data_IF_797954682521
#
_entry.id   IF_797954682521
#
_cell.length_a   1.000
_cell.length_b   1.000
_cell.length_c   1.000
_cell.angle_alpha   90.00
_cell.angle_beta   90.00
_cell.angle_gamma   90.00
#
_symmetry.space_group_name_H-M   'P 1'
#
loop_
_entity.id
_entity.type
_entity.pdbx_description
1 polymer ?
#
# COMPACT_ATOMS: atom_id res chain seq x y z
N UNK A 1 18.62 25.45 22.52
CA UNK A 1 19.35 23.98 22.64
C UNK A 1 19.62 23.91 21.48
N UNK A 2 18.46 23.06 20.47
CA UNK A 2 18.70 22.70 18.85
C UNK A 2 18.72 23.75 18.21
N UNK A 3 18.57 24.93 18.26
CA UNK A 3 18.81 26.06 17.11
C UNK A 3 20.13 26.33 17.64
N UNK A 4 20.46 26.53 18.61
CA UNK A 4 22.01 27.15 18.90
C UNK A 4 22.81 26.07 18.63
N UNK A 5 22.85 24.63 18.18
CA UNK A 5 23.60 23.61 17.77
C UNK A 5 23.85 23.50 16.57
N UNK A 6 22.50 23.89 16.24
CA UNK A 6 22.41 23.76 14.29
C UNK A 6 23.37 25.14 13.69
N UNK A 7 23.37 26.07 14.54
CA UNK A 7 24.29 27.52 13.86
C UNK A 7 25.45 27.03 14.88
N UNK A 8 26.04 26.43 15.76
CA UNK A 8 27.25 26.28 15.89
C UNK A 8 27.51 25.15 14.85
N UNK A 9 26.82 24.18 14.67
CA UNK A 9 27.86 23.17 13.08
C UNK A 9 27.95 23.84 12.63
N UNK A 10 27.12 24.55 11.68
CA UNK A 10 26.94 25.81 10.24
C UNK A 10 28.78 26.64 10.71
N UNK A 11 28.37 27.36 11.26
CA UNK A 11 30.00 28.03 11.70
C UNK A 11 31.24 27.00 11.67
N UNK A 12 31.26 25.64 12.29
CA UNK A 12 32.48 25.00 12.20
C UNK A 12 32.39 24.48 10.59
N UNK A 13 31.18 24.19 9.67
CA UNK A 13 31.70 24.07 8.11
C UNK A 13 32.00 24.97 7.64
N UNK A 14 31.65 26.31 7.87
CA UNK A 14 31.92 27.68 7.27
C UNK A 14 33.25 27.92 7.06
N UNK A 15 33.89 27.26 8.59
CA UNK A 15 35.15 27.54 8.83
C UNK A 15 35.84 26.42 8.46
N UNK A 16 35.67 25.25 7.61
CA UNK A 16 36.14 24.36 7.02
C UNK A 16 36.56 23.28 8.18
N UNK A 17 35.84 23.30 9.69
CA UNK A 17 36.56 22.46 10.72
C UNK A 17 35.33 21.25 10.15
N UNK A 18 35.73 20.01 10.63
CA UNK A 18 34.91 19.17 10.62
C UNK A 18 33.86 18.47 12.33
N UNK A 19 32.73 18.25 12.07
CA UNK A 19 31.87 18.21 13.15
C UNK A 19 32.57 17.13 13.63
N UNK A 20 32.36 17.00 14.96
CA UNK A 20 32.95 15.50 15.38
C UNK A 20 31.62 15.15 16.11
N UNK A 21 31.23 13.72 16.10
CA UNK A 21 29.66 12.84 16.43
C UNK A 21 30.34 13.01 18.08
N UNK A 22 29.46 13.78 18.78
CA UNK A 22 29.43 13.76 20.41
C UNK A 22 27.98 14.33 20.94
N UNK A 23 27.70 13.94 22.13
CA UNK A 23 26.90 14.16 23.00
C UNK A 23 27.29 15.51 23.87
N UNK A 24 25.84 16.64 23.74
CA UNK A 24 26.14 17.71 23.74
C UNK A 24 24.99 17.79 24.97
N UNK A 25 25.49 18.67 25.87
CA UNK A 25 24.40 19.05 26.86
C UNK A 25 24.27 20.60 27.04
N UNK A 26 22.92 20.63 27.04
CA UNK A 26 22.30 22.19 26.98
C UNK A 26 22.94 22.99 28.52
N UNK A 27 23.44 24.04 28.70
CA UNK A 27 23.74 24.87 29.86
C UNK A 27 22.87 25.64 29.66
N UNK A 28 21.64 25.93 30.44
CA UNK A 28 20.81 26.99 30.45
C UNK A 28 21.41 28.53 31.35
N UNK A 29 22.20 28.96 31.93
CA UNK A 29 22.54 29.78 32.33
C UNK A 29 23.94 29.81 31.77
N UNK A 30 24.40 29.45 30.37
CA UNK A 30 25.59 29.63 29.76
C UNK A 30 24.85 30.25 28.14
N UNK A 31 23.78 29.79 27.71
CA UNK A 31 22.80 29.74 26.98
C UNK A 31 23.50 29.19 25.49
N UNK A 32 24.11 27.83 26.25
CA UNK A 32 25.09 27.06 25.20
C UNK A 32 25.33 25.59 25.17
N UNK A 33 25.84 24.96 24.30
CA UNK A 33 25.76 23.61 24.31
C UNK A 33 27.29 23.40 24.96
N UNK A 34 27.00 22.29 25.74
CA UNK A 34 28.67 21.78 26.19
C UNK A 34 29.15 20.77 26.03
N UNK A 35 30.46 20.04 25.06
CA UNK A 35 30.59 18.87 24.76
C UNK A 35 30.77 17.65 25.92
N UNK A 36 29.66 16.74 25.85
CA UNK A 36 29.74 15.87 26.81
C UNK A 36 31.00 14.89 26.06
N UNK A 37 30.80 13.86 27.10
CA UNK A 37 31.30 12.08 27.36
C UNK A 37 31.16 11.92 25.19
N UNK A 38 32.30 11.86 24.61
CA UNK A 38 32.56 11.28 23.37
C UNK A 38 32.49 9.75 23.71
N UNK A 39 31.64 9.37 22.46
CA UNK A 39 31.58 8.06 21.90
C UNK A 39 31.94 7.43 20.39
N UNK A 40 32.82 7.91 20.16
CA UNK A 40 33.19 7.78 18.90
C UNK A 40 33.88 6.02 18.52
N UNK A 41 34.18 5.67 19.21
CA UNK A 41 35.05 4.35 18.93
C UNK A 41 34.30 3.31 19.14
N UNK A 42 33.96 2.20 18.47
CA UNK A 42 33.37 1.40 18.46
C UNK A 42 33.67 0.22 19.72
N UNK A 43 34.61 0.20 20.85
CA UNK A 43 35.17 -0.63 21.40
C UNK A 43 34.56 0.41 22.82
N UNK A 44 33.89 1.54 22.18
CA UNK A 44 33.36 2.18 23.92
C UNK A 44 31.95 1.38 23.90
N UNK A 45 31.50 1.30 22.74
CA UNK A 45 30.26 -0.03 22.82
C UNK A 45 30.67 -1.17 23.02
N UNK A 46 31.83 -1.76 23.07
CA UNK A 46 32.32 -2.92 22.67
C UNK A 46 31.39 -4.10 21.71
N UNK A 47 31.73 -3.01 20.58
CA UNK A 47 31.47 -3.65 19.17
C UNK A 47 33.19 -4.50 18.53
N UNK A 48 33.46 -5.58 19.58
CA UNK A 48 34.23 -6.30 19.38
C UNK A 48 34.02 -7.58 18.81
N UNK A 49 34.48 -7.99 17.97
CA UNK A 49 34.47 -9.88 17.59
C UNK A 49 34.65 -10.36 18.65
N UNK A 50 33.42 -11.11 18.64
CA UNK A 50 33.06 -12.62 19.56
C UNK A 50 34.36 -13.69 19.31
N UNK A 51 35.26 -13.96 20.15
CA UNK A 51 36.49 -14.62 19.72
C UNK A 51 35.83 -16.43 19.59
N UNK A 52 34.59 -16.49 20.49
CA UNK A 52 33.85 -17.80 19.95
C UNK A 52 33.26 -17.76 19.09
N UNK A 53 32.84 -16.83 18.24
CA UNK A 53 32.10 -17.01 17.10
C UNK A 53 32.84 -17.27 15.63
N UNK A 54 32.29 -17.73 14.71
CA UNK A 54 33.18 -17.74 13.55
C UNK A 54 32.54 -17.07 12.53
N UNK A 55 33.48 -16.24 11.69
CA UNK A 55 32.87 -15.30 10.59
C UNK A 55 31.39 -16.26 9.68
N UNK A 56 30.49 -14.99 9.74
CA UNK A 56 29.75 -15.65 9.13
C UNK A 56 29.75 -15.10 7.19
N UNK A 57 29.83 -16.50 6.68
CA UNK A 57 30.52 -16.15 4.73
C UNK A 57 29.51 -16.91 4.61
N UNK A 58 28.17 -16.16 3.86
CA UNK A 58 27.31 -17.01 3.24
C UNK A 58 28.01 -16.86 1.63
N UNK A 59 27.98 -18.42 1.10
CA UNK A 59 28.21 -18.81 -0.30
C UNK A 59 27.26 -17.47 -1.34
N UNK A 60 28.22 -17.39 -2.93
CA UNK A 60 27.02 -16.52 -3.58
C UNK A 60 25.73 -17.35 -3.79
N UNK A 61 25.72 -18.39 -3.79
CA UNK A 61 24.76 -19.41 -4.38
C UNK A 61 23.66 -19.48 -3.65
N UNK A 62 23.94 -19.11 -2.43
CA UNK A 62 22.77 -19.27 -1.46
C UNK A 62 22.43 -17.89 -1.15
N UNK A 63 23.07 -16.75 -1.60
CA UNK A 63 22.53 -15.51 -1.41
C UNK A 63 21.91 -15.43 -2.56
N UNK A 64 21.91 -15.59 -3.73
CA UNK A 64 21.15 -16.07 -5.01
C UNK A 64 20.07 -16.71 -5.12
N UNK A 65 20.22 -17.67 -4.25
CA UNK A 65 18.93 -18.62 -3.61
C UNK A 65 17.69 -17.70 -3.00
N UNK A 66 18.11 -17.16 -2.28
CA UNK A 66 17.34 -16.39 -1.58
C UNK A 66 17.09 -14.82 -2.26
N UNK A 67 17.76 -14.41 -2.81
CA UNK A 67 17.45 -12.93 -3.92
C UNK A 67 16.13 -13.54 -4.79
N UNK A 68 16.39 -14.92 -5.77
CA UNK A 68 15.61 -15.21 -6.17
C UNK A 68 14.23 -15.77 -5.86
N UNK A 69 14.42 -16.24 -4.27
CA UNK A 69 12.85 -16.68 -3.20
C UNK A 69 12.04 -15.33 -3.10
N UNK A 70 12.78 -14.28 -3.00
CA UNK A 70 12.40 -13.13 -2.67
C UNK A 70 11.07 -12.90 -3.01
N UNK A 71 10.09 -11.90 -2.34
CA UNK A 71 8.73 -11.85 -2.92
C UNK A 71 8.86 -10.20 -3.25
N UNK A 72 8.06 -10.16 -4.33
CA UNK A 72 8.44 -8.45 -4.98
C UNK A 72 7.80 -7.32 -4.05
N UNK A 73 8.73 -6.33 -3.56
CA UNK A 73 9.19 -5.24 -2.85
C UNK A 73 7.41 -4.75 -2.98
N UNK A 74 6.78 -3.92 -1.87
CA UNK A 74 5.55 -2.96 -1.77
C UNK A 74 6.00 -1.78 -3.03
N UNK A 75 7.05 -0.97 -3.46
CA UNK A 75 7.12 -0.36 -4.49
C UNK A 75 6.49 -1.23 -5.73
N UNK A 76 7.68 -2.24 -6.00
CA UNK A 76 7.27 -3.28 -6.93
C UNK A 76 5.89 -3.38 -7.22
N UNK A 77 5.66 -4.06 -6.18
CA UNK A 77 3.64 -4.46 -5.81
C UNK A 77 2.54 -3.15 -6.73
N UNK A 78 3.02 -2.15 -5.97
CA UNK A 78 2.44 -0.46 -6.19
C UNK A 78 2.53 -0.81 -7.96
N UNK A 79 3.96 -0.92 -8.36
CA UNK A 79 3.88 0.08 -9.71
C UNK A 79 3.37 -1.16 -10.07
N UNK A 80 3.17 -2.05 -10.44
CA UNK A 80 2.59 -2.94 -11.48
C UNK A 80 1.24 -3.19 -10.60
N UNK A 81 0.60 -2.85 -10.11
CA UNK A 81 -0.93 -2.51 -9.61
C UNK A 81 -1.23 -1.55 -10.80
N UNK A 82 -0.76 -0.41 -10.34
CA UNK A 82 -0.80 1.14 -10.84
C UNK A 82 -0.60 0.78 -12.72
N UNK A 83 -0.28 0.27 -13.07
CA UNK A 83 0.22 0.15 -14.27
C UNK A 83 -1.00 -0.88 -15.08
N UNK A 84 -1.28 -1.58 -14.39
CA UNK A 84 -2.32 -2.58 -14.96
C UNK A 84 -3.65 -1.86 -14.60
N UNK A 85 -3.92 -1.04 -13.84
CA UNK A 85 -5.29 -0.24 -13.50
C UNK A 85 -5.26 1.16 -14.38
N UNK A 86 -3.67 1.61 -15.19
CA UNK A 86 -3.88 3.06 -15.20
C UNK A 86 -4.21 4.17 -14.41
N UNK A 87 -3.64 4.03 -13.73
CA UNK A 87 -3.41 4.88 -12.55
C UNK A 87 -2.44 5.49 -11.90
N UNK A 88 -2.01 6.42 -11.44
CA UNK A 88 -0.88 6.81 -10.79
C UNK A 88 -0.44 6.03 -9.56
N UNK A 89 0.99 5.14 -9.39
CA UNK A 89 1.00 5.00 -8.02
C UNK A 89 1.23 5.49 -7.05
N UNK A 90 0.48 6.85 -7.09
CA UNK A 90 0.63 7.37 -4.99
C UNK A 90 -1.00 7.58 -5.02
N UNK A 91 -1.92 7.16 -5.98
CA UNK A 91 -3.32 6.83 -5.63
C UNK A 91 -3.42 6.01 -4.01
N UNK A 92 -4.17 6.63 -3.49
CA UNK A 92 -4.83 6.13 -2.13
C UNK A 92 -5.30 4.44 -2.26
N UNK A 93 -5.98 4.30 -3.46
CA UNK A 93 -6.51 2.96 -3.53
C UNK A 93 -5.55 1.72 -4.40
N UNK A 94 -4.74 2.47 -4.73
CA UNK A 94 -2.80 1.50 -4.96
C UNK A 94 -2.31 1.54 -3.91
N UNK A 95 -2.04 2.00 -2.93
CA UNK A 95 -1.40 2.07 -1.79
C UNK A 95 -2.23 1.53 -0.43
N UNK A 96 -3.34 1.21 -0.56
CA UNK A 96 -4.54 0.38 0.18
C UNK A 96 -4.50 -1.03 -0.22
N UNK A 97 -4.91 -1.13 -1.19
CA UNK A 97 -4.55 -2.50 -2.51
C UNK A 97 -3.43 -3.39 -2.07
N UNK A 98 -2.05 -2.88 -1.95
CA UNK A 98 -1.08 -3.52 -1.26
C UNK A 98 -1.02 -3.49 0.19
N UNK A 99 -1.54 -2.68 0.97
CA UNK A 99 -1.37 -2.93 2.70
C UNK A 99 -2.28 -3.88 2.64
N UNK A 100 -3.15 -3.84 2.30
CA UNK A 100 -4.43 -4.91 2.44
C UNK A 100 -4.32 -6.58 1.99
N UNK A 101 -2.94 -6.55 1.29
CA UNK A 101 -2.65 -8.17 0.42
C UNK A 101 -3.50 -8.27 -0.78
N UNK A 102 -4.65 -7.13 -1.28
CA UNK A 102 -5.74 -7.45 -2.38
C UNK A 102 -5.05 -7.08 -3.75
N UNK A 103 -3.35 -6.74 -3.78
CA UNK A 103 -3.29 -6.46 -5.26
C UNK A 103 -3.50 -7.23 -5.71
N UNK A 104 -3.12 -8.90 -6.05
CA UNK A 104 -3.16 -10.02 -6.15
C UNK A 104 -4.57 -10.18 -7.20
N UNK A 105 -5.11 -10.03 -5.94
CA UNK A 105 -6.53 -9.98 -6.36
C UNK A 105 -7.14 -9.35 -7.27
N UNK A 106 -6.47 -7.88 -6.91
CA UNK A 106 -6.94 -6.98 -8.12
C UNK A 106 -6.79 -7.23 -9.55
N UNK A 107 -5.09 -7.26 -9.53
CA UNK A 107 -4.51 -7.76 -10.82
C UNK A 107 -5.34 -9.26 -11.69
N UNK A 108 -5.55 -10.17 -10.88
CA UNK A 108 -5.98 -11.01 -11.29
C UNK A 108 -7.53 -10.56 -12.19
N UNK A 109 -8.21 -9.55 -11.57
CA UNK A 109 -9.70 -8.96 -11.55
C UNK A 109 -9.43 -8.10 -12.71
N UNK A 110 -8.63 -7.47 -13.19
CA UNK A 110 -8.12 -6.80 -14.56
C UNK A 110 -7.86 -7.60 -15.52
N UNK A 111 -7.02 -8.60 -15.39
CA UNK A 111 -6.66 -9.38 -15.97
C UNK A 111 -7.76 -10.39 -16.75
N UNK A 112 -8.97 -10.28 -15.79
CA UNK A 112 -10.41 -10.99 -15.93
C UNK A 112 -11.47 -10.12 -16.67
N UNK A 113 -10.84 -8.81 -17.21
CA UNK A 113 -11.36 -7.64 -17.75
C UNK A 113 -12.22 -6.53 -17.22
N UNK A 114 -11.89 -6.72 -16.01
CA UNK A 114 -12.38 -5.84 -14.83
C UNK A 114 -11.44 -4.24 -15.28
N UNK A 115 -12.54 -3.51 -15.14
CA UNK A 115 -11.96 -2.00 -15.28
C UNK A 115 -11.62 -1.90 -14.05
N UNK A 116 -10.19 -1.15 -14.15
CA UNK A 116 -9.21 -1.27 -13.51
C UNK A 116 -9.08 0.17 -11.95
N UNK A 117 -9.55 1.45 -12.69
CA UNK A 117 -10.26 2.21 -11.75
C UNK A 117 -11.75 1.62 -10.79
N UNK A 118 -12.49 1.06 -11.48
CA UNK A 118 -13.60 0.66 -10.51
C UNK A 118 -13.25 -0.37 -9.76
N UNK A 119 -12.74 -1.61 -10.29
CA UNK A 119 -11.88 -2.89 -9.32
C UNK A 119 -11.24 -1.78 -8.15
N UNK A 120 -10.32 -1.25 -8.29
CA UNK A 120 -9.47 -0.26 -7.43
C UNK A 120 -10.17 0.68 -6.11
N UNK A 121 -11.57 1.15 -6.41
CA UNK A 121 -12.64 1.71 -5.89
C UNK A 121 -13.13 1.17 -5.00
N UNK A 122 -13.87 -0.91 -5.35
CA UNK A 122 -13.96 -1.57 -4.53
C UNK A 122 -13.39 -2.52 -3.50
N UNK A 123 -11.69 -2.64 -3.93
CA UNK A 123 -10.91 -2.78 -3.25
C UNK A 123 -10.71 -1.51 -2.04
N UNK A 124 -10.86 -0.38 -2.31
CA UNK A 124 -10.24 0.38 -1.34
C UNK A 124 -11.79 0.83 -0.37
N UNK A 125 -12.93 0.41 -0.96
CA UNK A 125 -13.72 1.13 -0.33
C UNK A 125 -14.93 0.09 0.34
N UNK A 126 -14.99 -1.21 -0.23
CA UNK A 126 -16.22 -2.01 -0.36
C UNK A 126 -15.38 -3.54 -0.01
N UNK A 127 -13.79 -3.93 -0.31
CA UNK A 127 -13.76 -4.98 0.56
C UNK A 127 -12.45 -5.18 1.43
N UNK A 128 -13.39 -4.94 2.80
CA UNK A 128 -12.47 -4.83 4.29
C UNK A 128 -13.43 -6.27 4.92
N UNK A 129 -12.18 -6.88 5.67
CA UNK A 129 -12.83 -8.12 6.26
C UNK A 129 -12.72 -9.40 5.85
N UNK A 130 -12.90 -10.53 6.62
CA UNK A 130 -12.72 -11.71 5.90
C UNK A 130 -13.17 -12.46 4.73
N UNK A 131 -13.18 -12.70 3.71
CA UNK A 131 -13.05 -13.45 2.74
C UNK A 131 -13.08 -12.34 1.88
N UNK A 132 -12.61 -11.51 1.79
CA UNK A 132 -11.87 -10.37 0.22
C UNK A 132 -10.85 -11.21 -0.81
N UNK A 133 -9.74 -11.55 0.05
CA UNK A 133 -8.63 -12.38 -0.16
C UNK A 133 -9.87 -13.63 -1.04
N UNK A 134 -9.90 -14.59 -0.79
CA UNK A 134 -11.13 -15.49 -1.07
C UNK A 134 -12.48 -15.26 -2.26
N UNK A 135 -12.12 -14.01 -2.57
CA UNK A 135 -13.13 -13.89 -3.89
C UNK A 135 -12.45 -14.55 -5.36
N UNK A 136 -13.39 -14.97 -5.97
CA UNK A 136 -13.06 -15.53 -7.47
C UNK A 136 -12.90 -13.60 -8.39
N UNK A 137 -11.38 -14.09 -8.96
CA UNK A 137 -11.28 -12.40 -9.70
C UNK A 137 -12.28 -12.37 -10.77
N UNK A 138 -12.30 -13.45 -12.04
CA UNK A 138 -13.19 -13.54 -13.03
C UNK A 138 -15.12 -12.93 -12.39
N UNK A 139 -15.56 -13.70 -11.50
CA UNK A 139 -17.06 -13.45 -10.44
C UNK A 139 -16.86 -11.59 -10.37
N UNK A 140 -15.72 -11.12 -10.00
CA UNK A 140 -15.69 -9.82 -9.74
C UNK A 140 -15.66 -9.03 -10.71
N UNK A 141 -14.86 -9.67 -11.55
CA UNK A 141 -14.81 -8.60 -13.05
C UNK A 141 -16.19 -8.83 -13.25
N UNK A 142 -17.07 -9.64 -13.60
CA UNK A 142 -18.36 -9.65 -13.86
C UNK A 142 -19.12 -8.67 -13.26
N UNK A 143 -19.11 -8.25 -11.94
CA UNK A 143 -19.60 -7.67 -11.32
C UNK A 143 -19.49 -6.15 -11.70
N UNK A 144 -17.95 -5.69 -12.03
CA UNK A 144 -17.85 -4.64 -12.16
C UNK A 144 -18.69 -4.54 -13.55
N UNK A 145 -18.31 -5.23 -13.90
CA UNK A 145 -18.94 -5.14 -15.39
C UNK A 145 -20.25 -5.13 -15.97
N UNK A 146 -21.21 -5.48 -14.88
CA UNK A 146 -22.78 -5.10 -14.36
C UNK A 146 -22.51 -3.55 -13.85
N UNK A 147 -22.07 -3.43 -13.45
CA UNK A 147 -22.14 -1.79 -12.70
C UNK A 147 -21.89 -1.06 -13.74
N UNK A 148 -20.67 -0.85 -14.49
CA UNK A 148 -20.63 -0.08 -15.69
C UNK A 148 -21.41 -0.23 -16.40
N UNK A 149 -22.02 -1.37 -17.18
CA UNK A 149 -22.91 -1.85 -17.73
C UNK A 149 -24.44 -1.15 -17.47
N UNK A 150 -24.63 -0.28 -16.45
CA UNK A 150 -25.49 0.12 -16.05
C UNK A 150 -26.71 -0.92 -15.59
N UNK A 151 -26.84 -2.04 -15.36
CA UNK A 151 -27.74 -3.08 -15.11
C UNK A 151 -27.47 -2.94 -13.14
N UNK A 152 -26.59 -3.04 -12.79
CA UNK A 152 -26.73 -2.67 -10.97
C UNK A 152 -26.14 -0.63 -10.95
N UNK A 153 -26.95 -0.58 -10.17
CA UNK A 153 -26.07 0.41 -9.37
C UNK A 153 -24.88 0.54 -8.09
N UNK A 154 -24.05 1.55 -8.37
CA UNK A 154 -23.02 1.39 -7.41
C UNK A 154 -22.96 1.05 -5.80
N UNK A 155 -24.67 1.17 -5.00
CA UNK A 155 -25.19 0.86 -4.21
C UNK A 155 -25.23 -0.73 -3.88
N UNK A 156 -26.27 -1.35 -5.05
CA UNK A 156 -26.82 -2.64 -5.44
C UNK A 156 -25.20 -2.98 -5.62
N UNK A 157 -24.09 -2.83 -6.77
CA UNK A 157 -23.09 -3.72 -6.76
C UNK A 157 -22.20 -3.74 -5.16
N UNK A 158 -22.42 -2.77 -4.53
CA UNK A 158 -21.81 -2.86 -2.95
C UNK A 158 -22.83 -4.22 -2.24
N UNK A 159 -23.68 -4.22 -2.24
CA UNK A 159 -24.73 -4.56 -1.40
C UNK A 159 -24.82 -6.73 -2.26
N UNK A 160 -24.21 -6.56 -3.74
CA UNK A 160 -23.65 -7.94 -4.07
C UNK A 160 -22.46 -8.28 -3.88
N UNK A 161 -21.27 -7.16 -3.55
CA UNK A 161 -19.86 -7.82 -3.74
C UNK A 161 -19.97 -8.35 -1.93
N UNK A 162 -20.36 -8.19 -1.29
CA UNK A 162 -20.85 -8.14 0.14
C UNK A 162 -21.01 -9.34 0.63
N UNK A 163 -22.16 -10.40 -0.37
CA UNK A 163 -22.96 -11.34 -0.78
C UNK A 163 -21.88 -12.09 -1.38
N UNK A 164 -21.28 -11.96 -1.85
CA UNK A 164 -20.27 -12.48 -2.79
C UNK A 164 -19.05 -12.91 -2.05
N UNK A 165 -18.74 -12.22 -0.85
CA UNK A 165 -17.13 -12.75 -0.01
C UNK A 165 -17.96 -13.56 0.76
N UNK A 166 -19.32 -13.27 1.07
CA UNK A 166 -19.64 -14.96 1.72
C UNK A 166 -20.09 -16.19 1.56
N UNK A 167 -20.87 -15.71 0.38
CA UNK A 167 -21.26 -16.97 -0.42
C UNK A 167 -20.69 -17.23 -1.14
N UNK A 168 -19.59 -17.24 -2.02
CA UNK A 168 -18.86 -17.32 -2.80
C UNK A 168 -19.38 -17.65 -4.75
N UNK A 169 -20.85 -17.16 -4.74
CA UNK A 169 -21.75 -17.35 -6.09
C UNK A 169 -21.35 -16.04 -6.67
N UNK A 170 -22.27 -16.54 -7.92
CA UNK A 170 -21.84 -14.95 -9.24
C UNK A 170 -22.89 -14.37 -9.18
N UNK A 171 -22.75 -12.75 -9.64
CA UNK A 171 -22.99 -11.77 -9.10
C UNK A 171 -24.31 -11.55 -9.86
N UNK A 172 -24.32 -12.36 -10.91
CA UNK A 172 -26.05 -12.43 -11.65
C UNK A 172 -26.76 -13.32 -10.73
N UNK A 173 -26.44 -14.23 -10.09
CA UNK A 173 -27.75 -14.72 -9.92
C UNK A 173 -27.96 -14.11 -7.96
N UNK A 174 -26.67 -13.62 -7.68
CA UNK A 174 -27.46 -12.63 -6.09
C UNK A 174 -27.91 -11.41 -6.73
N UNK A 175 -27.56 -11.01 -7.99
CA UNK A 175 -28.58 -9.72 -7.98
C UNK A 175 -29.96 -10.13 -8.56
N UNK A 176 -30.44 -11.01 -9.27
CA UNK A 176 -31.66 -11.45 -9.63
C UNK A 176 -32.59 -12.06 -8.28
N UNK A 177 -31.38 -12.72 -7.36
CA UNK A 177 -32.71 -13.21 -6.25
C UNK A 177 -32.42 -11.89 -4.90
N UNK A 178 -32.02 -10.82 -5.29
CA UNK A 178 -32.21 -9.68 -4.62
C UNK A 178 -33.50 -8.68 -5.44
N UNK A 179 -33.49 -9.41 -6.52
CA UNK A 179 -34.82 -8.61 -7.46
C UNK A 179 -34.53 -7.21 -7.92
N UNK A 180 -32.82 -7.30 -8.48
CA UNK A 180 -31.47 -6.44 -8.54
C UNK A 180 -32.48 -6.09 -10.23
N UNK A 181 -33.42 -5.82 -10.38
CA UNK A 181 -33.40 -5.53 -12.24
C UNK A 181 -32.36 -4.38 -12.93
N UNK A 182 -32.14 -4.30 -13.93
CA UNK A 182 -31.95 -3.39 -14.75
C UNK A 182 -32.70 -2.37 -14.87
N UNK A 183 -33.23 -1.28 -14.46
CA UNK A 183 -33.73 0.19 -14.81
C UNK A 183 -34.32 -0.04 -15.87
N UNK A 184 -35.37 0.05 -16.61
CA UNK A 184 -35.47 0.11 -17.84
C UNK A 184 -35.82 1.65 -17.94
N UNK A 185 -34.62 2.47 -18.96
CA UNK A 185 -34.42 4.46 -18.66
C UNK A 185 -35.84 4.70 -19.83
N UNK A 186 -36.33 3.69 -20.79
CA UNK A 186 -37.41 4.06 -21.29
C UNK A 186 -38.63 4.50 -20.53
N UNK A 187 -38.71 4.04 -19.43
CA UNK A 187 -39.81 4.79 -18.38
C UNK A 187 -39.41 5.97 -17.92
N UNK A 188 -38.20 6.55 -17.68
CA UNK A 188 -37.52 7.75 -16.77
C UNK A 188 -37.78 8.62 -17.94
N UNK A 189 -37.39 8.26 -19.72
CA UNK A 189 -37.49 9.11 -20.56
C UNK A 189 -38.70 9.59 -20.84
N UNK A 190 -39.98 8.55 -20.99
CA UNK A 190 -41.09 9.10 -20.84
C UNK A 190 -42.06 9.73 -19.92
N UNK A 191 -41.28 9.85 -18.57
CA UNK A 191 -41.19 10.78 -17.46
C UNK A 191 -40.67 12.57 -17.63
N UNK A 192 -40.16 12.12 -18.35
CA UNK A 192 -38.84 13.41 -18.61
C UNK A 192 -39.09 14.08 -19.89
N UNK A 193 -39.98 13.34 -20.92
CA UNK A 193 -40.44 13.90 -22.18
C UNK A 193 -42.41 14.34 -21.44
N UNK A 194 -42.74 14.01 -20.66
CA UNK A 194 -44.12 14.18 -20.19
C UNK A 194 -44.09 15.62 -19.50
N UNK A 195 -42.95 15.97 -18.92
CA UNK A 195 -43.02 17.38 -17.98
C UNK A 195 -42.89 18.11 -19.33
#
# INVERSE_FOLDING_TARGET
AIEYEARRQVDLLETGERIKQETRHWDEGAGRTRAGRSKEEAEDYRYFQEPDLVPLAPSAEWIAAIDAAMPPLPAARRNALASSAGVAVTESCVVIAVQRDLDQLALATIAAGGDGKRVLTHVEHNLSGDGAADLNPATFAQLVSLELGGQLTATQAKTVLAEMMTSGRAPDVIAAELGFEAMDSSELEGIVDGL
#
